data_IF_243766783504
#
_entry.id   IF_243766783504
#
_cell.length_a   1.000
_cell.length_b   1.000
_cell.length_c   1.000
_cell.angle_alpha   90.00
_cell.angle_beta   90.00
_cell.angle_gamma   90.00
#
_symmetry.space_group_name_H-M   'P 1'
#
loop_
_entity.id
_entity.type
_entity.pdbx_description
1 polymer ?
#
# COMPACT_ATOMS: atom_id res chain seq x y z
N UNK A 1 48.25 -32.24 -10.58
CA UNK A 1 47.51 -32.05 -9.29
C UNK A 1 47.08 -30.80 -9.19
N UNK A 2 47.88 -29.84 -8.24
CA UNK A 2 47.58 -28.60 -7.37
C UNK A 2 46.84 -27.64 -8.47
N UNK A 3 47.73 -27.25 -9.79
CA UNK A 3 46.72 -26.56 -10.58
C UNK A 3 45.43 -27.05 -11.15
N UNK A 4 45.10 -28.35 -11.14
CA UNK A 4 43.72 -28.47 -11.64
C UNK A 4 42.79 -28.34 -10.57
N UNK A 5 43.63 -28.59 -9.64
CA UNK A 5 42.39 -27.92 -8.17
C UNK A 5 42.22 -26.77 -8.22
N UNK A 6 43.54 -25.85 -8.00
CA UNK A 6 42.99 -24.21 -8.44
C UNK A 6 41.89 -23.79 -9.10
N UNK A 7 42.09 -24.50 -10.48
CA UNK A 7 41.47 -24.39 -11.50
C UNK A 7 39.63 -24.65 -11.08
N UNK A 8 39.71 -25.94 -10.81
CA UNK A 8 38.38 -26.55 -10.49
C UNK A 8 37.80 -25.92 -9.10
N UNK A 9 38.26 -25.23 -8.42
CA UNK A 9 37.66 -24.32 -7.34
C UNK A 9 37.39 -23.06 -7.38
N UNK A 10 37.80 -22.29 -8.76
CA UNK A 10 37.45 -20.94 -9.22
C UNK A 10 36.36 -21.57 -10.49
N UNK A 11 36.19 -22.73 -11.06
CA UNK A 11 34.95 -23.02 -11.90
C UNK A 11 33.90 -23.05 -11.19
N UNK A 12 33.82 -23.60 -9.32
CA UNK A 12 32.87 -24.16 -8.05
C UNK A 12 32.45 -22.76 -7.90
N UNK A 13 33.34 -21.66 -7.78
CA UNK A 13 33.07 -20.05 -7.11
C UNK A 13 32.17 -19.56 -8.30
N UNK A 14 32.49 -19.89 -9.58
CA UNK A 14 31.60 -19.02 -10.89
C UNK A 14 30.63 -19.77 -11.16
N UNK A 15 30.17 -21.07 -11.03
CA UNK A 15 29.37 -21.20 -10.99
C UNK A 15 27.71 -21.85 -10.48
N UNK A 16 28.19 -20.99 -9.28
CA UNK A 16 27.09 -20.56 -7.93
C UNK A 16 26.30 -20.07 -8.41
N UNK A 17 24.85 -19.93 -9.05
CA UNK A 17 24.38 -19.27 -9.19
C UNK A 17 23.59 -18.85 -7.86
N UNK A 18 24.11 -17.41 -7.46
CA UNK A 18 23.48 -16.28 -6.39
C UNK A 18 22.37 -16.03 -6.55
N UNK A 19 21.26 -17.44 -6.39
CA UNK A 19 19.92 -16.84 -6.52
C UNK A 19 19.58 -16.54 -4.94
N UNK A 20 20.30 -15.94 -4.46
CA UNK A 20 19.57 -14.76 -3.47
C UNK A 20 18.47 -14.30 -3.70
N UNK A 21 17.11 -14.42 -4.72
CA UNK A 21 16.03 -13.34 -4.92
C UNK A 21 16.23 -13.38 -3.23
N UNK A 22 16.35 -12.16 -2.69
CA UNK A 22 16.21 -11.95 -1.23
C UNK A 22 14.71 -11.33 -1.83
N UNK A 23 13.73 -12.57 -1.35
CA UNK A 23 11.95 -12.20 -1.59
C UNK A 23 12.00 -11.47 -0.27
N UNK A 24 11.74 -9.62 -0.53
CA UNK A 24 11.40 -8.71 0.77
C UNK A 24 9.67 -9.21 1.04
N UNK A 25 9.89 -10.63 1.24
CA UNK A 25 7.96 -10.87 1.95
C UNK A 25 8.22 -10.10 3.68
N UNK A 26 8.10 -9.06 3.38
CA UNK A 26 6.97 -8.99 4.94
C UNK A 26 8.22 -7.78 5.88
N UNK A 27 8.43 -6.90 5.06
CA UNK A 27 8.50 -5.47 5.39
C UNK A 27 7.60 -4.52 5.17
N UNK A 28 6.30 -4.86 6.32
CA UNK A 28 5.12 -3.99 5.82
C UNK A 28 5.58 -2.40 6.24
N UNK A 29 5.13 -1.59 5.30
CA UNK A 29 5.32 -0.09 5.38
C UNK A 29 4.98 0.06 6.59
N UNK A 30 5.76 1.05 7.16
CA UNK A 30 5.90 1.38 8.71
C UNK A 30 4.13 2.07 9.01
N UNK A 31 3.41 1.18 9.49
CA UNK A 31 1.77 1.86 9.99
C UNK A 31 2.21 2.94 11.33
N UNK A 32 2.66 3.07 11.84
CA UNK A 32 3.30 3.79 13.11
C UNK A 32 3.06 5.55 12.43
N UNK A 33 2.75 6.23 10.96
CA UNK A 33 2.64 7.32 11.37
C UNK A 33 1.46 7.96 11.68
N UNK A 34 0.76 7.44 11.33
CA UNK A 34 -1.19 7.25 11.76
C UNK A 34 -1.40 6.32 12.28
N UNK A 35 -2.44 6.47 13.45
CA UNK A 35 -3.45 5.64 13.60
C UNK A 35 -5.03 6.10 14.06
N UNK A 36 -6.04 4.89 14.04
CA UNK A 36 -7.38 4.72 14.09
C UNK A 36 -7.76 5.11 15.79
N UNK A 37 -7.22 5.20 16.73
CA UNK A 37 -7.39 5.26 18.23
C UNK A 37 -8.12 6.58 18.16
N UNK A 38 -9.25 6.82 19.03
CA UNK A 38 -10.06 7.88 19.35
C UNK A 38 -8.88 8.59 20.21
N UNK A 39 -9.22 10.02 20.32
CA UNK A 39 -8.68 11.18 21.19
C UNK A 39 -6.95 10.61 20.97
N UNK A 40 -6.07 10.14 20.47
CA UNK A 40 -4.76 9.51 20.24
C UNK A 40 -4.08 10.79 19.62
N UNK A 41 -2.68 11.35 20.00
CA UNK A 41 -1.67 12.28 19.05
C UNK A 41 -1.88 11.91 17.71
N UNK A 42 -1.64 10.88 16.87
CA UNK A 42 -1.72 10.27 15.76
C UNK A 42 -3.01 9.48 15.24
N UNK A 43 -3.88 9.78 16.15
CA UNK A 43 -5.66 9.39 15.87
C UNK A 43 -6.34 10.23 14.39
N UNK A 44 -7.04 10.03 14.16
CA UNK A 44 -8.14 10.57 12.76
C UNK A 44 -8.28 11.84 13.11
N UNK A 45 -8.05 12.29 14.14
CA UNK A 45 -8.62 13.93 14.55
C UNK A 45 -7.66 14.84 14.23
N UNK A 46 -6.27 13.87 13.95
CA UNK A 46 -5.01 15.08 14.11
C UNK A 46 -4.45 14.58 12.70
N UNK A 47 -4.39 13.74 12.20
CA UNK A 47 -3.93 13.44 10.39
C UNK A 47 -3.53 14.55 9.92
N UNK A 48 -4.20 15.86 9.60
CA UNK A 48 -4.07 17.15 9.24
C UNK A 48 -2.85 17.53 9.81
N UNK A 49 -2.08 17.12 11.22
CA UNK A 49 -1.64 17.74 11.86
C UNK A 49 0.01 17.43 11.50
N UNK A 50 -0.10 16.14 11.37
CA UNK A 50 1.15 15.38 11.37
C UNK A 50 2.27 15.52 10.18
N UNK A 51 1.51 15.92 9.13
CA UNK A 51 2.62 16.12 8.22
C UNK A 51 2.40 17.28 7.35
N UNK A 52 3.01 18.29 6.62
CA UNK A 52 2.08 19.08 5.44
C UNK A 52 1.34 18.45 4.75
N UNK A 53 1.95 17.35 3.89
CA UNK A 53 0.78 17.14 2.94
C UNK A 53 -0.43 16.44 3.22
N UNK A 54 -0.06 16.38 4.35
CA UNK A 54 -1.18 15.74 5.17
C UNK A 54 -2.85 17.07 5.23
N UNK A 55 -2.06 17.75 5.26
CA UNK A 55 -3.00 19.00 5.95
C UNK A 55 -5.03 18.86 5.13
N UNK A 56 -4.85 18.50 4.47
CA UNK A 56 -6.64 18.41 3.72
C UNK A 56 -7.34 16.86 4.43
N UNK A 57 -6.52 16.34 5.56
CA UNK A 57 -7.44 15.54 6.30
C UNK A 57 -7.89 16.42 7.55
N UNK A 58 -7.14 17.21 8.00
CA UNK A 58 -7.90 18.31 8.56
C UNK A 58 -8.58 19.55 8.65
N UNK A 59 -8.26 20.29 7.27
CA UNK A 59 -9.34 21.35 6.87
C UNK A 59 -10.09 21.29 5.55
N UNK A 60 -9.54 19.99 4.84
CA UNK A 60 -11.00 19.69 3.70
C UNK A 60 -12.50 19.54 4.18
N UNK A 61 -12.93 20.32 3.47
CA UNK A 61 -14.93 20.12 3.27
C UNK A 61 -15.33 19.47 2.53
N UNK A 62 -14.96 18.96 2.33
CA UNK A 62 -15.56 17.68 1.26
C UNK A 62 -14.75 16.70 1.26
N UNK A 63 -14.45 15.88 2.93
CA UNK A 63 -13.61 14.63 2.82
C UNK A 63 -14.72 13.58 3.43
N UNK A 64 -14.06 12.47 2.97
CA UNK A 64 -14.77 10.78 3.26
C UNK A 64 -14.58 10.38 4.23
N UNK A 65 -15.48 9.31 4.99
CA UNK A 65 -16.94 8.67 4.76
C UNK A 65 -17.73 10.03 4.81
N UNK A 66 -19.19 10.35 4.16
CA UNK A 66 -20.51 11.22 4.89
C UNK A 66 -21.18 10.21 5.10
N UNK A 67 -21.83 10.56 6.23
CA UNK A 67 -23.42 10.07 6.43
C UNK A 67 -24.25 10.12 5.54
N UNK A 68 -24.92 9.31 4.74
CA UNK A 68 -25.80 8.75 3.57
C UNK A 68 -27.40 8.09 4.38
N UNK A 69 -27.82 9.56 4.98
CA UNK A 69 -29.31 9.73 5.27
C UNK A 69 -30.04 10.25 4.19
N UNK A 70 -31.53 8.94 4.17
CA UNK A 70 -32.46 8.92 3.21
C UNK A 70 -33.32 10.31 2.88
N UNK A 71 -33.34 10.91 3.61
CA UNK A 71 -33.42 12.22 4.24
C UNK A 71 -33.50 13.46 3.81
N UNK A 72 -31.74 13.22 3.21
CA UNK A 72 -31.60 14.06 3.06
C UNK A 72 -30.65 13.98 1.30
N UNK A 73 -30.90 13.04 0.62
CA UNK A 73 -30.64 13.00 -0.86
C UNK A 73 -31.28 12.87 -1.81
N UNK A 74 -30.79 13.76 -2.78
CA UNK A 74 -31.71 13.95 -3.93
C UNK A 74 -31.55 12.95 -4.97
N UNK A 75 -32.54 12.22 -5.25
CA UNK A 75 -32.84 11.75 -6.04
C UNK A 75 -32.76 11.99 -7.93
N UNK A 76 -31.71 11.23 -8.80
CA UNK A 76 -31.64 12.15 -9.46
C UNK A 76 -31.49 11.12 -11.27
N UNK A 77 -32.89 10.44 -11.12
CA UNK A 77 -33.21 9.83 -11.84
C UNK A 77 -32.47 9.83 -13.12
N UNK A 78 -31.93 10.53 -14.07
CA UNK A 78 -31.96 10.90 -15.71
C UNK A 78 -30.12 10.45 -15.38
N UNK A 79 -29.98 10.47 -14.53
CA UNK A 79 -27.95 9.64 -14.70
C UNK A 79 -27.96 7.70 -15.24
N UNK A 80 -29.27 7.51 -14.66
CA UNK A 80 -29.62 5.87 -15.41
C UNK A 80 -28.62 4.60 -14.78
N UNK A 81 -28.33 3.80 -14.97
CA UNK A 81 -27.50 2.95 -14.40
C UNK A 81 -25.84 2.94 -14.70
N UNK A 82 -25.24 2.89 -13.51
CA UNK A 82 -23.82 2.56 -13.70
C UNK A 82 -23.21 1.76 -14.78
N UNK A 83 -22.69 2.15 -15.75
CA UNK A 83 -22.37 1.10 -16.54
C UNK A 83 -20.87 0.94 -16.03
N UNK A 84 -20.66 -0.41 -16.20
CA UNK A 84 -19.44 -1.54 -15.80
C UNK A 84 -19.03 -2.19 -16.71
N UNK A 85 -17.76 -2.02 -17.59
CA UNK A 85 -17.10 -3.39 -18.00
C UNK A 85 -15.75 -3.69 -17.66
N UNK A 86 -15.74 -3.98 -16.29
CA UNK A 86 -14.55 -4.28 -15.59
C UNK A 86 -14.41 -5.92 -16.40
N UNK A 87 -12.70 -5.73 -16.68
CA UNK A 87 -11.91 -6.92 -17.15
C UNK A 87 -10.87 -7.74 -16.05
N UNK A 88 -10.93 -9.19 -16.03
CA UNK A 88 -10.02 -10.00 -14.96
C UNK A 88 -8.82 -9.27 -15.03
N UNK A 89 -7.86 -8.86 -14.23
CA UNK A 89 -6.61 -8.66 -14.44
C UNK A 89 -5.63 -9.52 -12.70
N UNK A 90 -3.78 -9.45 -13.29
CA UNK A 90 -3.42 -9.96 -12.25
C UNK A 90 -3.47 -9.17 -11.09
N UNK A 91 -3.41 -9.65 -9.78
CA UNK A 91 -3.40 -8.84 -8.38
C UNK A 91 -2.56 -9.23 -7.58
N UNK A 92 -1.79 -8.55 -6.82
CA UNK A 92 -1.55 -8.90 -5.41
C UNK A 92 -2.02 -7.96 -4.24
N UNK A 93 -2.20 -9.01 -3.38
CA UNK A 93 -2.96 -8.67 -2.07
C UNK A 93 -1.38 -8.47 -0.89
N UNK A 94 -1.77 -7.41 -0.46
CA UNK A 94 -0.92 -6.61 0.24
C UNK A 94 -1.62 -6.04 1.57
N UNK A 95 -1.09 -6.72 2.48
CA UNK A 95 -1.10 -6.11 3.91
C UNK A 95 -0.41 -5.22 4.21
N UNK A 96 -0.90 -3.88 4.89
CA UNK A 96 -0.19 -3.24 5.00
C UNK A 96 -0.38 -2.88 6.59
#
# INVERSE_FOLDING_TARGET
AIRCIFFALIIFTIVSPLNAVVSSHGEVEDEHEFNYKNNDGKGPERWGKLKPEWEMCGKGEMQSPIDLMNERVNIVSHLGRLNRDYKPSKAIIKNR
#
